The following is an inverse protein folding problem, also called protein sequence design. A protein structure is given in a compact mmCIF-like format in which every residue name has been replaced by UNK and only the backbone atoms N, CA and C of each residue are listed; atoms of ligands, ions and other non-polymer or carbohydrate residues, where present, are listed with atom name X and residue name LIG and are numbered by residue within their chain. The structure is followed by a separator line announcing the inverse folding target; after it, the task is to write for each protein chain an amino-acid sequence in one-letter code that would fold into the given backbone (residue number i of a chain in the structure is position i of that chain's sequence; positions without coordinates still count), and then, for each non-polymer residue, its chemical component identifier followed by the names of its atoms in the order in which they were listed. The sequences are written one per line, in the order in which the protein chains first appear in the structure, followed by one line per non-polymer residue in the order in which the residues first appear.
data_IF_818996592713
#
_entry.id   IF_818996592713
#
_cell.length_a   1.000
_cell.length_b   1.000
_cell.length_c   1.000
_cell.angle_alpha   90.00
_cell.angle_beta   90.00
_cell.angle_gamma   90.00
#
_symmetry.space_group_name_H-M   'P 1'
#
loop_
_entity.id
_entity.type
_entity.pdbx_description
1 polymer ?
#
# COMPACT_ATOMS: atom_id res chain seq x y z
N UNK A 1 -8.93 13.81 -0.30
CA UNK A 1 -9.78 12.92 -0.05
C UNK A 1 -10.12 12.48 0.64
N UNK A 2 -11.22 11.96 1.73
CA UNK A 2 -11.75 12.08 2.86
C UNK A 2 -13.15 12.38 3.16
N UNK A 3 -14.07 13.56 3.05
CA UNK A 3 -15.02 13.82 3.33
C UNK A 3 -15.95 12.91 3.32
N UNK A 4 -16.17 11.93 2.19
CA UNK A 4 -16.92 10.55 2.22
C UNK A 4 -17.05 10.01 3.07
N UNK A 5 -15.77 9.69 4.10
CA UNK A 5 -15.23 8.87 5.21
C UNK A 5 -15.57 9.52 6.70
N UNK A 6 -15.60 10.85 6.24
CA UNK A 6 -16.31 11.64 7.80
C UNK A 6 -18.29 11.40 7.48
N UNK A 7 -18.76 10.88 6.80
CA UNK A 7 -20.27 10.48 6.25
C UNK A 7 -20.24 8.81 7.14
N UNK A 8 -19.38 8.26 7.66
CA UNK A 8 -19.30 6.73 8.15
C UNK A 8 -20.06 6.30 8.88
N UNK A 9 -21.08 5.58 8.36
CA UNK A 9 -21.89 5.29 9.70
C UNK A 9 -23.42 6.32 10.16
N UNK A 10 -23.22 7.13 9.36
CA UNK A 10 -24.23 8.15 10.04
C UNK A 10 -25.68 8.05 9.24
N UNK A 11 -25.68 6.66 7.88
CA UNK A 11 -27.47 6.53 7.64
C UNK A 11 -27.12 5.13 8.24
N UNK A 12 -26.22 4.51 9.44
CA UNK A 12 -26.87 3.41 9.92
C UNK A 12 -27.29 3.72 11.03
N UNK A 13 -28.68 2.64 11.52
CA UNK A 13 -29.08 3.16 13.34
C UNK A 13 -29.03 1.47 13.52
N UNK A 14 -27.60 1.02 13.15
CA UNK A 14 -27.46 -0.27 13.72
C UNK A 14 -26.81 0.05 15.24
N UNK A 15 -27.44 -0.08 16.32
CA UNK A 15 -26.16 -0.07 18.11
C UNK A 15 -25.21 -0.71 17.79
N UNK A 16 -24.66 -1.76 17.37
CA UNK A 16 -23.40 -2.00 17.32
C UNK A 16 -22.48 -1.12 16.33
N UNK A 17 -22.81 -0.94 15.49
CA UNK A 17 -21.88 -0.35 14.40
C UNK A 17 -21.94 1.34 14.93
N UNK A 18 -23.24 2.15 15.33
CA UNK A 18 -22.94 3.21 16.26
C UNK A 18 -22.11 3.00 17.75
N UNK A 19 -21.94 2.05 18.08
CA UNK A 19 -21.40 1.60 19.21
C UNK A 19 -19.44 1.57 18.88
N UNK A 20 -19.34 1.08 18.06
CA UNK A 20 -18.42 0.93 17.06
C UNK A 20 -17.40 2.27 16.74
N UNK A 21 -18.33 3.20 15.39
CA UNK A 21 -17.57 4.23 15.66
C UNK A 21 -17.25 5.31 16.82
N UNK A 22 -18.59 5.81 18.07
CA UNK A 22 -18.19 5.87 18.91
C UNK A 22 -17.09 5.99 19.70
N UNK A 23 -16.14 4.26 19.82
CA UNK A 23 -14.92 3.88 20.24
C UNK A 23 -13.78 4.09 19.35
N UNK A 24 -13.40 4.73 18.14
CA UNK A 24 -12.59 5.22 17.29
C UNK A 24 -11.67 6.52 17.82
N UNK A 25 -10.38 6.43 18.00
CA UNK A 25 -9.50 7.53 18.33
C UNK A 25 -9.30 8.43 17.31
N UNK A 26 -9.29 8.09 16.29
CA UNK A 26 -9.09 8.65 14.69
C UNK A 26 -10.34 8.95 13.98
N UNK A 27 -10.30 10.09 13.26
CA UNK A 27 -11.29 10.05 11.54
C UNK A 27 -10.83 8.55 11.06
N UNK A 28 -12.10 7.88 10.45
CA UNK A 28 -11.77 6.65 9.55
C UNK A 28 -10.78 6.72 8.69
N UNK A 29 -10.48 7.65 8.23
CA UNK A 29 -9.54 8.38 7.20
C UNK A 29 -7.88 7.84 7.37
N UNK A 30 -7.88 8.13 8.76
CA UNK A 30 -6.70 8.05 9.44
C UNK A 30 -6.30 6.79 9.88
N UNK A 31 -6.89 6.01 9.74
CA UNK A 31 -6.48 4.57 10.06
C UNK A 31 -6.88 4.01 8.90
N UNK A 32 -7.46 4.12 7.26
CA UNK A 32 -6.92 4.01 6.21
C UNK A 32 -5.71 4.11 5.74
N UNK A 33 -5.44 5.22 6.54
CA UNK A 33 -3.58 5.33 5.79
C UNK A 33 -2.58 4.93 6.80
N UNK A 34 -2.89 4.18 7.70
CA UNK A 34 -1.78 3.39 8.11
C UNK A 34 -1.96 2.17 7.93
N UNK A 35 -2.06 1.53 7.08
CA UNK A 35 -2.71 0.24 6.14
C UNK A 35 -1.31 0.16 5.28
N UNK A 36 -0.61 -0.93 4.70
CA UNK A 36 0.50 -0.82 4.17
C UNK A 36 -0.75 -1.35 2.63
N UNK A 37 -0.46 -0.84 1.56
CA UNK A 37 -0.70 -1.18 0.41
C UNK A 37 0.59 -1.67 -0.32
N UNK A 38 0.16 -2.31 -1.59
CA UNK A 38 1.26 -2.90 -2.05
C UNK A 38 1.33 -2.68 -3.63
N UNK A 39 2.47 -3.45 -4.70
CA UNK A 39 2.62 -2.69 -6.05
C UNK A 39 1.52 -3.71 -7.07
N UNK A 40 1.10 -4.51 -6.55
CA UNK A 40 0.36 -5.67 -7.25
C UNK A 40 -0.99 -5.16 -8.14
N UNK A 41 -0.07 -4.38 -8.83
CA UNK A 41 -1.12 -3.37 -10.06
C UNK A 41 -1.14 -3.58 -11.58
N UNK A 42 -0.58 -4.92 -11.48
CA UNK A 42 -0.24 -5.11 -13.11
C UNK A 42 0.60 -4.05 -13.86
N UNK A 43 0.85 -3.23 -13.51
CA UNK A 43 2.06 -2.18 -14.14
C UNK A 43 1.39 -0.62 -13.99
N UNK A 44 -0.14 -0.99 -13.13
CA UNK A 44 -1.08 0.32 -13.50
C UNK A 44 -0.20 1.58 -12.50
N UNK A 45 0.40 2.04 -13.63
CA UNK A 45 1.60 3.36 -12.73
C UNK A 45 0.92 4.65 -11.76
N UNK A 46 -0.51 4.55 -12.44
CA UNK A 46 -1.23 6.08 -12.21
C UNK A 46 -2.29 5.48 -10.34
N UNK A 47 -1.98 4.58 -10.16
CA UNK A 47 -2.74 4.03 -9.56
C UNK A 47 -1.51 4.02 -8.49
N UNK A 48 -0.10 3.39 -8.64
CA UNK A 48 0.66 3.81 -8.07
C UNK A 48 1.11 5.08 -6.91
N UNK A 49 0.79 5.94 -8.09
CA UNK A 49 1.14 7.74 -7.60
C UNK A 49 0.12 7.64 -6.78
N UNK A 50 -1.39 7.72 -6.82
CA UNK A 50 -2.24 7.34 -6.07
C UNK A 50 -2.20 6.86 -4.69
N UNK A 51 -1.64 5.96 -4.71
CA UNK A 51 -1.05 4.99 -3.10
C UNK A 51 -0.35 5.37 -2.84
N UNK A 52 0.82 6.01 -3.26
CA UNK A 52 1.93 6.98 -2.83
C UNK A 52 1.34 8.16 -2.01
N UNK A 53 0.98 9.19 -2.75
CA UNK A 53 -0.13 10.46 -2.10
C UNK A 53 -0.85 9.90 -1.21
N UNK A 54 -1.33 8.69 -1.22
CA UNK A 54 -2.76 8.57 -0.03
C UNK A 54 -1.54 8.15 1.24
N UNK A 55 -1.07 7.07 0.84
CA UNK A 55 -0.38 6.02 1.72
C UNK A 55 0.72 6.64 2.87
N UNK A 56 1.65 7.65 1.46
CA UNK A 56 3.15 7.40 1.57
C UNK A 56 3.96 6.50 1.78
N UNK A 57 5.61 6.80 1.34
CA UNK A 57 5.87 5.47 1.24
C UNK A 57 6.35 4.54 2.37
N UNK A 58 6.50 5.00 3.22
CA UNK A 58 6.73 4.39 4.23
C UNK A 58 5.49 2.78 4.56
N UNK A 59 4.34 2.95 3.56
CA UNK A 59 3.12 2.26 3.58
C UNK A 59 2.76 1.71 2.96
N UNK A 60 3.88 1.69 1.68
CA UNK A 60 3.69 0.64 0.48
C UNK A 60 4.65 -0.59 0.16
N UNK A 61 4.12 -1.69 -0.08
CA UNK A 61 5.08 -2.98 -0.10
C UNK A 61 5.37 -2.96 -1.59
N UNK A 62 6.43 -3.56 -2.13
CA UNK A 62 6.77 -3.92 -3.51
C UNK A 62 6.22 -5.32 -3.60
N UNK A 63 5.26 -5.82 -4.44
CA UNK A 63 4.01 -7.38 -4.71
C UNK A 63 4.07 -7.02 -6.46
N UNK A 64 3.69 -8.47 -6.76
CA UNK A 64 3.67 -8.20 -8.47
C UNK A 64 2.74 -9.27 -8.06
N UNK A 65 2.09 -9.88 -7.01
CA UNK A 65 1.22 -11.11 -7.68
C UNK A 65 1.62 -12.35 -8.44
N UNK A 66 3.21 -12.86 -8.69
CA UNK A 66 3.49 -13.91 -9.25
C UNK A 66 2.66 -14.98 -8.75
N UNK A 67 1.92 -15.78 -9.28
CA UNK A 67 2.37 -16.29 -10.77
C UNK A 67 0.85 -15.77 -11.78
N UNK A 68 0.35 -14.97 -11.78
CA UNK A 68 -1.01 -14.58 -12.05
C UNK A 68 -1.03 -13.58 -13.78
N UNK A 69 0.29 -13.59 -13.55
CA UNK A 69 0.75 -13.28 -15.15
C UNK A 69 0.04 -14.17 -16.01
N UNK A 70 0.13 -13.74 -17.57
CA UNK A 70 -0.43 -14.81 -18.77
C UNK A 70 1.07 -15.71 -19.18
N UNK A 71 1.51 -14.88 -18.78
CA UNK A 71 3.27 -15.66 -18.53
C UNK A 71 3.84 -16.65 -17.71
N UNK A 72 3.06 -16.67 -16.68
CA UNK A 72 3.15 -17.48 -15.29
C UNK A 72 4.04 -16.87 -14.36
N UNK A 73 4.05 -15.66 -13.99
CA UNK A 73 4.76 -14.44 -13.01
C UNK A 73 5.73 -13.81 -13.95
N UNK A 74 6.15 -14.08 -15.09
CA UNK A 74 7.89 -12.99 -14.87
C UNK A 74 7.34 -11.45 -16.21
N UNK A 75 5.82 -11.97 -16.57
CA UNK A 75 5.45 -10.88 -17.51
C UNK A 75 4.69 -9.29 -15.98
N UNK A 76 4.09 -9.56 -14.90
CA UNK A 76 3.77 -8.59 -13.78
C UNK A 76 4.80 -8.34 -12.90
N UNK A 77 5.89 -8.97 -13.03
CA UNK A 77 7.40 -8.60 -12.55
C UNK A 77 8.10 -7.47 -13.15
N UNK A 78 8.03 -8.11 -14.34
CA UNK A 78 8.82 -6.83 -15.32
C UNK A 78 7.87 -5.56 -15.37
N UNK A 79 6.49 -5.09 -15.50
CA UNK A 79 5.50 -4.68 -15.85
C UNK A 79 5.39 -3.15 -14.31
N UNK A 80 5.67 -4.54 -13.61
CA UNK A 80 5.97 -3.67 -11.74
C UNK A 80 6.85 -2.66 -11.49
N UNK A 81 7.75 -3.56 -12.24
CA UNK A 81 9.02 -2.93 -12.34
C UNK A 81 9.59 -1.64 -12.81
N UNK A 82 8.42 -1.81 -14.29
CA UNK A 82 8.57 -0.50 -14.90
C UNK A 82 7.87 0.54 -14.33
N UNK A 83 6.72 0.14 -14.06
CA UNK A 83 6.08 1.41 -13.16
C UNK A 83 6.68 1.74 -12.04
N UNK A 84 7.24 1.24 -11.53
CA UNK A 84 8.19 1.74 -10.02
C UNK A 84 9.41 2.62 -10.76
N UNK A 85 9.95 2.12 -11.59
CA UNK A 85 10.44 3.25 -12.14
C UNK A 85 10.14 4.75 -13.00
N UNK A 86 8.90 4.62 -13.21
CA UNK A 86 8.45 5.72 -13.90
C UNK A 86 7.40 6.63 -12.70
N UNK A 87 7.70 5.81 -11.55
CA UNK A 87 7.07 5.99 -10.29
C UNK A 87 7.87 7.41 -9.68
N UNK A 88 6.84 8.87 -9.11
CA UNK A 88 7.61 10.05 -8.73
C UNK A 88 8.44 10.13 -7.74
N UNK A 89 8.17 8.92 -6.82
CA UNK A 89 8.89 8.72 -5.51
C UNK A 89 10.79 8.54 -5.98
N UNK A 90 11.18 9.74 -5.03
CA UNK A 90 12.63 9.45 -5.12
C UNK A 90 13.39 7.72 -4.82
N UNK A 91 14.83 7.97 -5.13
CA UNK A 91 15.69 6.80 -5.04
C UNK A 91 15.55 5.87 -3.41
N UNK A 92 15.04 7.06 -2.67
CA UNK A 92 15.37 6.46 -1.24
C UNK A 92 13.79 5.97 -0.54
N UNK A 93 12.98 6.70 -1.12
CA UNK A 93 11.12 6.21 -0.94
C UNK A 93 11.30 4.82 -1.71
N UNK A 94 11.60 4.60 -3.25
CA UNK A 94 11.72 3.56 -4.03
C UNK A 94 12.36 2.33 -3.10
N UNK A 95 13.35 2.56 -2.90
CA UNK A 95 14.70 1.58 -2.08
C UNK A 95 13.20 0.79 -0.68
N UNK A 96 12.82 2.07 -0.13
CA UNK A 96 11.89 1.74 1.24
C UNK A 96 10.48 0.53 0.56
N UNK A 97 10.04 1.25 -0.29
CA UNK A 97 8.82 0.46 -0.90
C UNK A 97 9.20 -1.19 -1.76
N UNK A 98 10.62 -0.76 -2.29
CA UNK A 98 10.89 -2.26 -2.64
C UNK A 98 11.31 -3.64 -1.93
N UNK A 99 11.95 -2.69 -0.43
CA UNK A 99 12.62 -3.47 0.65
C UNK A 99 12.04 -3.34 1.92
N UNK A 100 12.49 -1.96 2.19
CA UNK A 100 12.67 -1.24 3.69
C UNK A 100 11.41 -1.96 4.61
N UNK A 101 10.45 -1.82 3.46
CA UNK A 101 8.79 -1.43 4.58
C UNK A 101 8.60 -3.23 4.90
N UNK A 102 9.29 -4.46 3.96
CA UNK A 102 8.76 -5.85 4.04
C UNK A 102 9.73 -6.04 5.33
N UNK A 103 11.26 -5.23 5.06
CA UNK A 103 12.04 -5.78 6.17
C UNK A 103 11.20 -5.37 7.88
N UNK A 104 10.72 -4.55 8.22
CA UNK A 104 10.35 -3.70 8.96
C UNK A 104 8.97 -4.48 9.67
N UNK A 105 8.37 -4.79 8.74
CA UNK A 105 6.66 -5.48 8.59
C UNK A 105 6.76 -6.72 9.04
N UNK A 106 7.55 -7.39 8.40
CA UNK A 106 7.39 -9.02 8.57
C UNK A 106 8.89 -9.14 9.27
N UNK A 107 9.52 -8.59 9.81
CA UNK A 107 10.89 -8.87 10.93
C UNK A 107 11.80 -9.32 10.23
N UNK A 108 11.77 -9.52 8.99
CA UNK A 108 12.72 -10.21 7.95
C UNK A 108 14.67 -9.09 8.74
N UNK A 109 15.19 -10.66 8.85
CA UNK A 109 16.82 -10.47 8.66
C UNK A 109 17.12 -11.53 7.78
N UNK A 110 18.17 -9.92 6.73
CA UNK A 110 18.58 -10.73 5.51
C UNK A 110 20.10 -10.91 6.24
N UNK A 111 20.98 -12.09 5.57
CA UNK A 111 22.23 -12.30 5.60
C UNK A 111 23.11 -11.29 5.06
N UNK A 112 24.64 -10.64 5.89
CA UNK A 112 25.47 -9.58 5.41
C UNK A 112 25.51 -9.81 3.83
N UNK A 113 25.39 -8.70 3.60
CA UNK A 113 25.68 -9.12 1.50
C UNK A 113 27.08 -9.23 1.42
N UNK A 114 26.68 -10.16 0.86
CA UNK A 114 28.56 -10.83 0.06
C UNK A 114 28.97 -9.51 -0.64
N UNK A 115 30.14 -9.23 -0.45
CA UNK A 115 30.27 -8.44 -1.61
C UNK A 115 30.95 -8.78 -2.79
#
# INVERSE_FOLDING_TARGET
VGGGLDQLGTRSDDAEDVGALGRLRKRPIDYFKMFYGDTALFGAWHAMESGLAFFGADHILFGTDMPFDPERGPGFIRDTIGAMERMRATAEEKATIYEGNARRLLKLRLPARSR
#
